data_IF_228524198277
#
_entry.id   IF_228524198277
#
_cell.length_a   1.000
_cell.length_b   1.000
_cell.length_c   1.000
_cell.angle_alpha   90.00
_cell.angle_beta   90.00
_cell.angle_gamma   90.00
#
_symmetry.space_group_name_H-M   'P 1'
#
loop_
_entity.id
_entity.type
_entity.pdbx_description
1 polymer ?
#
# COMPACT_ATOMS: atom_id res chain seq x y z
N UNK A 1 10.16 2.05 9.42
CA UNK A 1 9.00 2.63 8.74
C UNK A 1 8.79 1.61 8.89
N UNK A 2 7.10 2.03 9.37
CA UNK A 2 6.69 0.63 9.74
C UNK A 2 5.33 0.58 8.33
N UNK A 3 5.53 -0.55 7.58
CA UNK A 3 4.72 -0.50 6.73
C UNK A 3 3.54 -1.63 6.62
N UNK A 4 2.71 -1.65 5.90
CA UNK A 4 0.98 -2.29 6.08
C UNK A 4 1.39 -2.73 4.53
N UNK A 5 1.06 -3.87 4.31
CA UNK A 5 0.28 -4.31 2.92
C UNK A 5 -1.12 -5.02 2.77
N UNK A 6 -1.56 -4.10 1.47
CA UNK A 6 -2.92 -4.71 1.37
C UNK A 6 -3.04 -5.32 0.24
N UNK A 7 -2.77 -6.45 -0.41
CA UNK A 7 -3.71 -7.31 -1.15
C UNK A 7 -4.07 -8.25 -1.43
N UNK A 8 -4.91 -8.81 -2.09
CA UNK A 8 -6.07 -9.67 -1.85
C UNK A 8 -5.43 -10.97 -2.59
N UNK A 9 -4.54 -11.23 -2.92
CA UNK A 9 -3.27 -12.44 -3.16
C UNK A 9 -2.59 -12.55 -2.05
N UNK A 10 -2.93 -13.85 -1.68
CA UNK A 10 -1.77 -14.43 -0.42
C UNK A 10 0.03 -14.06 -0.87
N UNK A 11 0.18 -14.69 -2.44
CA UNK A 11 1.26 -14.70 -2.82
C UNK A 11 1.77 -13.70 -3.37
N UNK A 12 0.98 -12.48 -3.48
CA UNK A 12 1.77 -11.17 -3.71
C UNK A 12 1.94 -10.70 -2.87
N UNK A 13 1.14 -10.80 -1.55
CA UNK A 13 1.57 -10.38 0.07
C UNK A 13 2.92 -10.87 0.32
N UNK A 14 2.76 -12.25 -0.08
CA UNK A 14 4.16 -13.07 0.51
C UNK A 14 5.43 -12.97 -0.45
N UNK A 15 5.31 -12.65 -1.85
CA UNK A 15 6.74 -11.98 -2.03
C UNK A 15 6.86 -10.62 -2.07
N UNK A 16 6.02 -9.67 -1.43
CA UNK A 16 6.22 -7.87 -0.97
C UNK A 16 6.92 -8.37 0.35
N UNK A 17 5.92 -9.28 1.44
CA UNK A 17 7.15 -8.98 2.33
C UNK A 17 8.52 -10.10 2.64
N UNK A 18 8.44 -11.09 1.62
CA UNK A 18 9.89 -11.68 1.51
C UNK A 18 11.02 -10.31 0.81
N UNK A 19 10.46 -9.49 -0.07
CA UNK A 19 11.51 -8.18 -0.69
C UNK A 19 11.78 -7.22 0.95
N UNK A 20 10.33 -6.92 1.39
CA UNK A 20 10.19 -5.75 2.33
C UNK A 20 11.51 -6.13 3.64
N UNK A 21 11.64 -7.82 4.35
CA UNK A 21 12.81 -8.25 5.20
C UNK A 21 13.61 -7.85 4.69
N UNK A 22 14.55 -7.87 3.32
CA UNK A 22 15.34 -8.00 3.15
C UNK A 22 16.06 -5.97 3.47
N UNK A 23 15.27 -5.23 3.47
CA UNK A 23 15.52 -4.08 3.94
C UNK A 23 15.65 -3.72 5.31
N UNK A 24 16.54 -3.05 6.06
CA UNK A 24 16.40 -3.30 7.19
C UNK A 24 16.16 -2.18 8.13
N UNK A 25 15.76 -1.24 7.65
CA UNK A 25 15.13 -0.07 7.52
C UNK A 25 13.16 0.10 7.31
N UNK A 26 12.81 -1.39 6.90
CA UNK A 26 11.69 -1.62 7.10
C UNK A 26 10.79 -2.71 7.94
N UNK A 27 10.04 -2.48 8.35
CA UNK A 27 9.10 -3.02 9.34
C UNK A 27 7.55 -3.31 8.70
N UNK A 28 7.22 -4.64 8.25
CA UNK A 28 6.44 -5.25 7.88
C UNK A 28 5.30 -5.50 9.26
N UNK A 29 4.43 -4.31 9.10
CA UNK A 29 3.48 -4.30 10.34
C UNK A 29 2.25 -5.10 10.17
N UNK A 30 1.95 -5.62 9.68
CA UNK A 30 0.39 -6.15 9.47
C UNK A 30 0.26 -6.25 7.54
N UNK A 31 -0.89 -7.33 7.09
CA UNK A 31 -1.00 -7.81 6.01
C UNK A 31 -2.66 -7.53 5.61
N UNK A 32 -3.44 -6.61 4.86
CA UNK A 32 -4.70 -6.81 4.71
C UNK A 32 -5.47 -7.64 3.36
N UNK A 33 -6.29 -8.24 3.40
CA UNK A 33 -6.98 -8.91 2.07
C UNK A 33 -7.41 -8.50 1.26
N UNK A 34 -8.13 -7.07 1.75
CA UNK A 34 -9.16 -6.40 1.66
C UNK A 34 -9.16 -4.64 1.76
N UNK A 35 -10.11 -4.10 0.76
CA UNK A 35 -9.83 -2.45 1.46
C UNK A 35 -10.00 -2.27 3.15
N UNK A 36 -11.53 -3.11 3.44
CA UNK A 36 -11.78 -2.83 4.88
C UNK A 36 -10.99 -3.00 5.73
N UNK A 37 -10.10 -4.51 5.28
CA UNK A 37 -9.74 -4.27 6.65
C UNK A 37 -7.78 -3.47 6.23
N UNK A 38 -7.41 -3.05 5.28
CA UNK A 38 -6.44 -2.30 5.39
C UNK A 38 -7.09 -0.70 6.15
N UNK A 39 -8.35 -0.12 6.05
CA UNK A 39 -8.55 0.95 6.69
C UNK A 39 -8.58 0.24 8.32
N UNK A 40 -9.44 -0.62 8.76
CA UNK A 40 -8.80 -1.21 10.21
C UNK A 40 -7.70 -1.31 10.50
N UNK A 41 -6.63 -1.77 10.02
CA UNK A 41 -5.60 -2.06 10.36
C UNK A 41 -4.60 -0.73 10.77
N UNK A 42 -5.12 0.30 9.32
CA UNK A 42 -4.48 1.73 9.37
C UNK A 42 -4.24 1.97 10.89
N UNK A 43 -5.78 1.85 11.01
CA UNK A 43 -6.42 2.49 12.55
C UNK A 43 -5.91 1.68 13.55
N UNK A 44 -5.66 0.67 13.61
CA UNK A 44 -5.13 -0.02 14.85
C UNK A 44 -3.35 -0.13 14.82
N UNK A 45 -2.72 -0.58 13.56
CA UNK A 45 -1.31 -0.30 13.92
C UNK A 45 -0.62 1.14 13.88
N UNK A 46 -1.37 2.15 13.10
CA UNK A 46 -0.76 3.07 12.92
C UNK A 46 0.17 3.14 12.02
N UNK A 47 0.42 2.94 10.96
CA UNK A 47 1.76 2.58 9.86
C UNK A 47 2.18 3.92 9.35
N UNK A 48 3.38 4.33 8.88
CA UNK A 48 3.67 5.00 8.40
C UNK A 48 3.85 4.88 6.56
N UNK A 49 3.40 3.56 5.96
CA UNK A 49 2.71 3.25 4.97
C UNK A 49 1.67 2.34 4.51
N UNK A 50 1.41 2.63 3.73
CA UNK A 50 0.67 1.52 2.94
C UNK A 50 1.05 1.65 1.48
N UNK A 51 1.37 0.05 1.54
CA UNK A 51 1.58 -0.78 -0.29
C UNK A 51 0.21 -1.07 -0.58
N UNK A 52 -0.71 -0.41 -1.42
CA UNK A 52 -1.99 -0.47 -1.38
C UNK A 52 -2.50 -1.14 -3.53
N UNK A 53 -2.73 -2.48 -3.18
CA UNK A 53 -3.11 -2.58 -4.57
C UNK A 53 -4.92 -2.04 -4.71
N UNK A 54 -5.50 -2.12 -5.71
CA UNK A 54 -6.68 -1.51 -6.16
C UNK A 54 -7.66 -2.41 -6.14
N UNK A 55 -7.64 -3.85 -7.08
CA UNK A 55 -8.45 -4.72 -7.10
C UNK A 55 -8.72 -5.66 -5.99
N UNK A 56 -9.65 -5.46 -4.67
CA UNK A 56 -9.96 -5.91 -3.75
C UNK A 56 -11.62 -6.07 -3.64
N UNK A 57 -11.21 -7.09 -2.94
CA UNK A 57 -12.83 -7.90 -2.75
C UNK A 57 -13.62 -6.82 -1.63
N UNK A 58 -14.55 -6.68 -1.18
CA UNK A 58 -15.34 -5.70 0.03
C UNK A 58 -15.40 -4.03 -0.25
N UNK A 59 -14.01 -3.80 -0.55
CA UNK A 59 -13.83 -2.23 -0.48
C UNK A 59 -12.22 -2.40 -1.49
N UNK A 60 -12.41 -1.76 -2.74
CA UNK A 60 -11.12 -1.70 -3.47
C UNK A 60 -10.09 -0.65 -2.61
N UNK A 61 -9.02 -0.83 -3.52
CA UNK A 61 -8.20 0.52 -2.99
C UNK A 61 -8.12 1.65 -3.20
N UNK A 62 -8.66 1.68 -4.43
CA UNK A 62 -8.83 3.83 -4.56
C UNK A 62 -10.09 4.26 -2.96
N UNK A 63 -11.13 3.33 -2.72
CA UNK A 63 -11.62 3.90 -1.35
C UNK A 63 -11.27 3.73 -0.61
N UNK A 64 -10.63 2.62 -0.16
CA UNK A 64 -9.60 2.40 0.93
C UNK A 64 -8.42 3.72 1.40
N UNK A 65 -7.67 4.11 0.22
CA UNK A 65 -7.01 5.40 -0.10
C UNK A 65 -7.59 6.69 0.20
N UNK A 66 -8.46 6.66 -0.25
CA UNK A 66 -9.77 8.17 0.15
C UNK A 66 -9.75 7.92 1.49
N UNK A 67 -10.60 7.50 2.20
CA UNK A 67 -10.78 7.15 3.14
C UNK A 67 -9.44 7.32 4.04
N UNK A 68 -8.23 6.29 4.15
CA UNK A 68 -7.07 6.45 4.41
C UNK A 68 -6.48 8.28 4.71
N UNK A 69 -6.49 8.64 3.79
CA UNK A 69 -5.68 9.86 3.63
C UNK A 69 -6.57 11.07 3.70
N UNK A 70 -8.12 11.12 4.29
CA UNK A 70 -8.96 11.75 4.57
C UNK A 70 -9.15 11.22 6.19
N UNK A 71 -8.89 10.39 6.76
CA UNK A 71 -8.62 10.17 8.48
C UNK A 71 -7.82 10.20 8.65
N UNK A 72 -6.29 10.02 8.25
CA UNK A 72 -4.88 10.03 8.53
C UNK A 72 -4.02 9.77 7.98
N UNK A 73 -4.31 11.75 7.15
CA UNK A 73 -3.45 12.12 5.57
C UNK A 73 -2.22 12.16 6.13
N UNK A 74 -1.49 11.77 7.26
CA UNK A 74 0.15 11.62 7.82
C UNK A 74 0.24 10.32 6.94
N UNK A 75 -0.67 9.40 6.73
CA UNK A 75 -0.13 8.41 6.40
C UNK A 75 0.10 8.13 5.15
N UNK A 76 1.67 7.62 4.47
CA UNK A 76 1.82 7.92 3.39
C UNK A 76 0.66 6.56 2.58
N UNK A 77 0.34 6.25 1.03
CA UNK A 77 -0.46 5.49 0.66
C UNK A 77 0.37 5.52 -0.38
N UNK A 78 1.03 4.35 -1.15
CA UNK A 78 2.13 3.88 -2.31
C UNK A 78 0.93 2.98 -3.31
N UNK A 79 0.16 2.96 -4.37
CA UNK A 79 -0.61 2.98 -4.66
C UNK A 79 0.30 1.42 -5.46
N UNK A 80 0.19 0.13 -5.68
CA UNK A 80 1.14 -0.65 -5.95
C UNK A 80 0.17 -1.69 -6.61
N UNK A 81 -0.38 -1.97 -8.18
CA UNK A 81 -0.92 -2.53 -8.91
C UNK A 81 -0.19 -3.02 -10.24
N UNK A 82 -1.40 -4.05 -10.63
CA UNK A 82 -0.77 -4.60 -12.29
C UNK A 82 -1.00 -3.83 -13.38
N UNK A 83 -2.41 -2.58 -12.80
CA UNK A 83 -2.63 -2.02 -13.71
C UNK A 83 -2.34 -0.74 -13.94
N UNK A 84 -1.56 -0.16 -14.79
CA UNK A 84 -1.51 0.96 -15.32
C UNK A 84 -2.11 2.31 -15.50
N UNK A 85 -3.41 1.72 -15.94
CA UNK A 85 -4.61 2.23 -16.42
C UNK A 85 -5.09 3.12 -14.72
N UNK A 86 -4.90 2.48 -13.80
CA UNK A 86 -5.33 3.34 -12.50
C UNK A 86 -4.84 4.41 -11.75
N UNK A 87 -3.45 4.50 -12.81
CA UNK A 87 -2.66 5.69 -12.11
C UNK A 87 -3.37 7.24 -11.68
N UNK A 88 -4.38 7.44 -13.00
CA UNK A 88 -5.07 9.10 -12.19
C UNK A 88 -5.96 8.70 -11.88
N UNK A 89 -6.45 7.86 -11.49
CA UNK A 89 -7.53 7.31 -10.04
C UNK A 89 -7.15 7.29 -8.94
N UNK A 90 -5.89 7.09 -9.09
CA UNK A 90 -5.32 6.55 -7.64
C UNK A 90 -4.48 7.99 -7.37
N UNK A 91 -4.02 8.96 -7.93
CA UNK A 91 -3.61 9.83 -7.93
C UNK A 91 -5.31 11.11 -7.42
N UNK A 92 -6.03 10.92 -7.75
CA UNK A 92 -7.10 11.96 -7.73
C UNK A 92 -7.70 11.00 -5.98
N UNK A 93 -7.72 9.76 -5.65
CA UNK A 93 -8.05 9.70 -4.55
C UNK A 93 -7.06 9.95 -3.24
N UNK A 94 -5.63 10.00 -3.73
CA UNK A 94 -5.07 11.69 -2.50
C UNK A 94 -3.72 9.81 -2.22
N UNK A 95 -3.58 9.49 -3.47
CA UNK A 95 -2.63 8.15 -3.40
C UNK A 95 -1.07 9.24 -3.16
N UNK A 96 -0.15 8.88 -2.48
CA UNK A 96 1.39 9.62 -2.42
C UNK A 96 2.62 9.00 -3.72
N UNK A 97 2.17 8.35 -4.04
CA UNK A 97 3.09 7.58 -4.89
C UNK A 97 1.97 6.46 -5.91
N UNK A 98 2.01 5.78 -6.97
CA UNK A 98 2.12 5.11 -7.64
C UNK A 98 2.64 4.23 -8.99
N UNK A 99 3.10 2.94 -8.40
CA UNK A 99 3.69 1.79 -9.06
C UNK A 99 2.98 0.70 -9.80
N UNK A 100 3.64 0.10 -10.98
CA UNK A 100 3.27 -0.92 -11.29
C UNK A 100 3.79 -2.11 -11.04
N UNK A 101 3.54 -3.05 -10.52
CA UNK A 101 3.59 -4.51 -9.74
C UNK A 101 5.34 -4.69 -10.86
N UNK A 102 6.15 -5.09 -10.51
CA UNK A 102 7.21 -5.71 -11.45
C UNK A 102 8.42 -4.24 -11.55
N UNK A 103 8.14 -3.43 -11.25
CA UNK A 103 8.71 -2.14 -10.90
C UNK A 103 9.89 -2.54 -10.41
N UNK A 104 11.25 -1.71 -10.49
CA UNK A 104 12.53 -2.15 -10.10
C UNK A 104 11.97 -2.28 -8.39
N UNK A 105 12.88 -3.05 -7.84
CA UNK A 105 13.18 -2.59 -6.17
C UNK A 105 13.54 -1.65 -5.72
N UNK A 106 14.78 -0.59 -5.76
CA UNK A 106 14.33 0.66 -5.67
C UNK A 106 13.81 1.85 -5.66
N UNK A 107 12.92 1.67 -7.10
CA UNK A 107 11.80 2.50 -7.05
C UNK A 107 10.95 2.66 -5.66
N UNK A 108 10.67 1.35 -5.32
CA UNK A 108 9.62 0.90 -4.79
C UNK A 108 10.33 1.27 -2.90
N UNK A 109 11.58 0.65 -2.77
CA UNK A 109 12.14 1.60 -1.65
C UNK A 109 12.23 3.08 -1.74
N UNK A 110 12.55 3.87 -2.76
CA UNK A 110 12.15 4.92 -3.17
C UNK A 110 11.06 5.38 -2.36
N UNK A 111 10.12 5.16 -3.09
CA UNK A 111 8.00 5.42 -2.39
C UNK A 111 8.33 5.16 -1.19
N UNK A 112 8.27 3.64 -0.46
CA UNK A 112 8.23 3.91 0.94
C UNK A 112 9.18 5.09 1.39
N UNK A 113 10.26 4.89 1.39
CA UNK A 113 11.23 6.28 2.13
C UNK A 113 11.00 7.75 1.96
N UNK A 114 10.17 7.83 1.15
CA UNK A 114 10.27 9.07 0.73
C UNK A 114 9.52 10.37 1.20
N UNK A 115 9.86 11.36 1.84
CA UNK A 115 9.00 12.02 3.26
C UNK A 115 8.57 13.18 2.41
#
# INVERSE_FOLDING_TARGET
MRVLIADDRSRSRDGLRALLTTWPEVEVVGEAADGQEAVRLVEECQPNVVLMDVRMPAMDGLEATRLIKDRWPGVRVVVLTMYATYRADALAAGADAFLVKGCPAEGLLEAILDH
#
